data_IF_460236875025
#
_entry.id   IF_460236875025
#
_cell.length_a   1.000
_cell.length_b   1.000
_cell.length_c   1.000
_cell.angle_alpha   90.00
_cell.angle_beta   90.00
_cell.angle_gamma   90.00
#
_symmetry.space_group_name_H-M   'P 1'
#
loop_
_entity.id
_entity.type
_entity.pdbx_description
1 polymer ?
#
# COMPACT_ATOMS: atom_id res chain seq x y z
N UNK A 1 9.17 25.61 -21.94
CA UNK A 1 9.11 25.23 -20.44
C UNK A 1 10.09 25.30 -18.85
N UNK A 2 9.66 26.09 -18.26
CA UNK A 2 10.23 27.16 -17.28
C UNK A 2 10.13 25.93 -16.39
N UNK A 3 11.43 25.88 -15.37
CA UNK A 3 11.32 24.35 -14.37
C UNK A 3 10.91 25.54 -12.86
N UNK A 4 10.64 26.48 -12.91
CA UNK A 4 10.52 26.90 -12.15
C UNK A 4 8.95 27.17 -11.06
N UNK A 5 8.68 26.30 -11.13
CA UNK A 5 6.94 26.38 -10.43
C UNK A 5 6.83 25.04 -9.83
N UNK A 6 7.31 24.57 -9.50
CA UNK A 6 7.82 23.95 -8.11
C UNK A 6 7.05 24.45 -6.91
N UNK A 7 5.65 24.64 -6.69
CA UNK A 7 5.10 25.11 -5.59
C UNK A 7 5.76 24.36 -4.06
N UNK A 8 6.54 24.29 -3.06
CA UNK A 8 7.42 24.06 -2.07
C UNK A 8 6.55 23.29 -1.06
N UNK A 9 5.51 23.51 -1.06
CA UNK A 9 4.19 22.76 -0.25
C UNK A 9 4.53 21.60 -0.50
N UNK A 10 4.47 21.12 -1.86
CA UNK A 10 4.44 19.74 -2.24
C UNK A 10 4.88 18.79 -2.26
N UNK A 11 5.95 19.05 -1.83
CA UNK A 11 7.40 18.26 -1.12
C UNK A 11 7.15 17.73 0.19
N UNK A 12 6.99 19.04 0.97
CA UNK A 12 6.58 18.89 2.62
C UNK A 12 5.43 17.70 2.77
N UNK A 13 4.65 17.88 2.25
CA UNK A 13 3.23 17.00 2.13
C UNK A 13 3.88 15.31 2.09
N UNK A 14 4.09 14.91 1.44
CA UNK A 14 5.05 13.70 0.90
C UNK A 14 5.89 12.82 1.32
N UNK A 15 6.63 14.05 2.54
CA UNK A 15 7.72 13.32 3.08
C UNK A 15 6.92 13.23 4.67
N UNK A 16 6.44 13.95 5.25
CA UNK A 16 5.43 13.73 6.03
C UNK A 16 5.07 12.14 6.28
N UNK A 17 3.63 12.09 4.96
CA UNK A 17 3.56 10.84 5.09
C UNK A 17 4.59 9.56 4.98
N UNK A 18 4.85 9.66 4.56
CA UNK A 18 5.94 8.93 4.46
C UNK A 18 6.98 8.47 5.82
N UNK A 19 7.23 9.33 6.48
CA UNK A 19 7.28 9.04 8.33
C UNK A 19 6.74 8.85 9.03
N UNK A 20 5.53 9.11 8.86
CA UNK A 20 4.25 8.45 9.64
C UNK A 20 4.28 7.04 9.01
N UNK A 21 4.24 6.96 7.84
CA UNK A 21 3.96 5.46 7.65
C UNK A 21 5.66 4.50 7.80
N UNK A 22 6.65 4.89 8.11
CA UNK A 22 7.82 4.02 8.40
C UNK A 22 7.82 4.21 10.01
N UNK A 23 6.90 5.17 10.91
CA UNK A 23 6.69 5.01 12.22
C UNK A 23 5.73 3.73 12.54
N UNK A 24 4.89 3.90 11.76
CA UNK A 24 3.90 3.14 12.00
C UNK A 24 4.49 1.64 11.81
N UNK A 25 4.96 1.28 10.80
CA UNK A 25 5.32 -0.09 10.21
C UNK A 25 6.58 -0.42 11.25
N UNK A 26 7.26 0.67 11.55
CA UNK A 26 8.17 0.28 13.14
C UNK A 26 7.15 -0.31 14.52
N UNK A 27 6.38 0.55 14.59
CA UNK A 27 5.25 0.63 15.97
C UNK A 27 5.10 -0.95 15.79
N UNK A 28 4.38 -0.92 14.41
CA UNK A 28 3.78 -2.92 14.34
C UNK A 28 4.92 -4.09 14.70
N UNK A 29 6.14 -4.23 13.56
CA UNK A 29 7.10 -4.37 14.26
C UNK A 29 7.55 -4.77 15.23
N UNK A 30 7.88 -3.38 16.47
CA UNK A 30 7.67 -3.70 17.47
C UNK A 30 6.63 -4.26 18.55
N UNK A 31 5.29 -4.16 18.55
CA UNK A 31 4.47 -4.89 19.19
C UNK A 31 4.65 -5.92 19.18
N UNK A 32 5.09 -7.31 17.64
CA UNK A 32 5.26 -8.15 17.89
C UNK A 32 6.64 -9.11 18.19
N UNK A 33 7.51 -7.97 18.27
CA UNK A 33 8.86 -8.50 18.63
C UNK A 33 9.51 -8.21 20.70
N UNK A 34 8.98 -7.24 20.79
CA UNK A 34 9.69 -6.76 22.13
C UNK A 34 8.66 -7.52 23.31
N UNK A 35 7.40 -7.91 22.75
CA UNK A 35 7.05 -8.92 24.30
C UNK A 35 7.72 -10.20 24.24
N UNK A 36 8.75 -10.55 23.04
CA UNK A 36 9.25 -11.94 23.18
C UNK A 36 10.87 -12.05 23.17
N UNK A 37 11.19 -10.06 23.02
CA UNK A 37 12.70 -10.40 23.08
C UNK A 37 13.87 -11.00 23.79
N UNK A 38 13.31 -11.51 24.98
CA UNK A 38 14.25 -12.48 25.49
C UNK A 38 14.30 -14.02 25.52
N UNK A 39 13.04 -14.02 24.24
CA UNK A 39 13.34 -15.79 24.14
C UNK A 39 14.06 -15.42 22.28
N UNK A 40 14.30 -13.88 21.53
CA UNK A 40 14.54 -14.00 20.20
C UNK A 40 16.30 -13.94 20.13
N UNK A 41 16.81 -13.15 21.89
CA UNK A 41 17.79 -12.82 21.75
C UNK A 41 19.25 -14.34 22.37
N UNK A 42 17.94 -15.39 22.83
CA UNK A 42 18.76 -16.11 22.30
C UNK A 42 19.83 -17.55 21.54
N UNK A 43 19.25 -17.28 20.62
CA UNK A 43 20.22 -17.70 19.43
C UNK A 43 20.24 -16.82 18.45
N UNK A 44 21.55 -16.70 17.65
CA UNK A 44 21.45 -16.29 16.14
C UNK A 44 20.64 -16.36 15.56
N UNK A 45 20.06 -17.47 15.05
CA UNK A 45 18.99 -17.85 14.33
C UNK A 45 17.71 -16.88 14.78
N UNK A 46 16.98 -16.83 15.86
CA UNK A 46 15.94 -16.46 16.51
C UNK A 46 15.84 -15.06 16.45
N UNK A 47 17.25 -14.28 16.06
CA UNK A 47 17.60 -12.41 16.46
C UNK A 47 17.47 -12.49 14.77
N UNK A 48 17.82 -13.10 14.18
CA UNK A 48 17.72 -13.38 12.58
C UNK A 48 16.06 -12.55 11.95
N UNK A 49 15.44 -13.85 12.94
CA UNK A 49 13.81 -14.26 12.46
C UNK A 49 13.48 -12.46 13.15
N UNK A 50 13.24 -12.03 14.03
CA UNK A 50 13.45 -11.21 14.86
C UNK A 50 13.75 -9.94 14.17
N UNK A 51 14.32 -9.95 13.42
CA UNK A 51 15.28 -8.79 12.68
C UNK A 51 14.24 -8.85 10.88
N UNK A 52 13.39 -9.24 10.92
CA UNK A 52 12.91 -10.09 9.16
C UNK A 52 12.13 -8.88 9.00
N UNK A 53 11.02 -8.32 10.25
CA UNK A 53 10.13 -7.23 10.01
C UNK A 53 10.91 -5.88 9.75
N UNK A 54 11.75 -5.67 10.40
CA UNK A 54 12.97 -4.38 10.15
C UNK A 54 13.52 -4.32 9.04
N UNK A 55 14.31 -5.45 8.15
CA UNK A 55 14.70 -5.66 7.22
C UNK A 55 13.35 -5.23 6.18
N UNK A 56 12.06 -5.98 6.02
CA UNK A 56 11.20 -5.64 5.00
C UNK A 56 11.15 -4.20 4.77
N UNK A 57 10.53 -3.83 6.25
CA UNK A 57 10.00 -2.57 5.96
C UNK A 57 11.44 -1.21 4.73
N UNK A 58 12.32 -1.74 5.78
CA UNK A 58 13.61 -0.96 5.16
C UNK A 58 13.44 -0.96 3.47
N UNK A 59 13.88 -2.54 3.26
CA UNK A 59 13.85 -2.82 1.89
C UNK A 59 12.54 -2.17 0.99
N UNK A 60 11.61 -2.45 1.59
CA UNK A 60 9.86 -1.51 1.31
C UNK A 60 9.92 -0.45 0.66
N UNK A 61 10.85 0.74 1.36
CA UNK A 61 11.10 1.97 1.59
C UNK A 61 12.14 2.11 0.50
N UNK A 62 13.24 1.67 0.74
CA UNK A 62 14.08 1.81 -0.20
C UNK A 62 13.36 1.61 -1.86
N UNK A 63 12.65 0.51 -2.39
CA UNK A 63 12.07 0.65 -3.61
C UNK A 63 11.29 1.16 -4.09
N UNK A 64 10.53 1.83 -2.79
CA UNK A 64 9.73 2.35 -3.05
C UNK A 64 8.49 1.87 -3.40
N UNK A 65 8.23 0.50 -3.69
CA UNK A 65 7.50 -0.27 -4.09
C UNK A 65 6.23 -0.71 -3.32
N UNK A 66 5.18 0.17 -3.89
CA UNK A 66 3.54 -0.09 -2.98
C UNK A 66 3.37 -1.52 -2.68
N UNK A 67 3.77 -2.48 -3.58
CA UNK A 67 3.51 -4.20 -2.51
C UNK A 67 4.67 -4.97 -2.14
N UNK A 68 5.52 -4.06 -1.92
CA UNK A 68 6.72 -4.28 -0.52
C UNK A 68 5.66 -3.81 0.93
N UNK A 69 5.40 -2.36 1.02
CA UNK A 69 4.87 -2.06 1.94
C UNK A 69 3.74 -2.21 2.14
N UNK A 70 2.85 -3.16 1.26
CA UNK A 70 1.35 -3.23 1.96
C UNK A 70 0.98 -4.61 1.85
N UNK A 71 2.33 -5.76 1.43
CA UNK A 71 2.31 -7.53 1.42
C UNK A 71 3.28 -7.71 1.94
N UNK A 72 4.26 -7.33 1.63
CA UNK A 72 5.87 -7.91 2.05
C UNK A 72 6.04 -8.00 3.52
N UNK A 73 6.47 -6.55 3.34
CA UNK A 73 6.31 -5.91 4.76
C UNK A 73 5.42 -6.81 6.20
N UNK A 74 4.31 -6.85 6.04
CA UNK A 74 3.42 -7.36 6.93
C UNK A 74 3.42 -8.83 6.62
N UNK A 75 3.69 -9.44 5.80
CA UNK A 75 3.92 -10.71 5.36
C UNK A 75 5.16 -11.22 6.79
N UNK A 76 6.13 -10.58 6.60
CA UNK A 76 7.37 -10.81 7.27
C UNK A 76 7.12 -10.90 8.60
N UNK A 77 5.96 -10.48 9.12
CA UNK A 77 5.94 -10.91 10.33
C UNK A 77 5.53 -12.20 10.96
N UNK A 78 5.19 -13.08 9.71
CA UNK A 78 4.60 -14.15 10.02
C UNK A 78 5.22 -15.22 10.55
N UNK A 79 6.75 -15.20 10.27
CA UNK A 79 7.92 -16.17 10.93
C UNK A 79 8.03 -15.49 12.25
N UNK A 80 8.12 -14.64 12.70
CA UNK A 80 8.45 -14.71 14.00
C UNK A 80 7.22 -14.73 15.00
N UNK A 81 5.92 -14.70 14.13
CA UNK A 81 4.74 -15.27 14.87
C UNK A 81 5.02 -17.08 14.74
N UNK A 82 5.36 -17.48 13.82
CA UNK A 82 4.94 -18.80 13.74
C UNK A 82 6.35 -19.78 14.67
N UNK A 83 7.79 -19.15 15.14
CA UNK A 83 8.50 -19.35 16.19
C UNK A 83 8.47 -19.12 17.01
N UNK A 84 7.67 -18.28 17.86
CA UNK A 84 6.94 -17.93 18.93
C UNK A 84 6.59 -19.33 19.86
N UNK A 85 7.12 -19.47 21.12
CA UNK A 85 6.88 -20.24 22.03
C UNK A 85 5.31 -20.07 22.83
N UNK A 86 4.86 -21.09 23.40
CA UNK A 86 3.43 -20.45 23.91
C UNK A 86 3.21 -19.84 24.98
N UNK A 87 4.37 -19.62 25.85
CA UNK A 87 4.65 -18.36 26.78
C UNK A 87 3.98 -16.93 26.69
N UNK A 88 5.34 -17.33 25.28
CA UNK A 88 5.14 -15.74 25.04
C UNK A 88 3.74 -15.54 23.53
N UNK A 89 3.27 -16.56 22.91
CA UNK A 89 2.24 -16.36 22.47
C UNK A 89 0.93 -16.00 23.12
N UNK A 90 1.03 -16.35 24.34
CA UNK A 90 -0.16 -15.74 25.34
C UNK A 90 0.05 -14.45 25.63
N UNK A 91 1.21 -13.74 25.64
CA UNK A 91 1.27 -12.52 25.91
C UNK A 91 0.66 -12.01 24.89
N UNK A 92 0.62 -12.05 23.40
CA UNK A 92 0.01 -11.83 22.13
C UNK A 92 -1.52 -11.68 22.45
N UNK A 93 -2.19 -12.64 23.32
CA UNK A 93 -3.40 -13.16 23.21
C UNK A 93 -3.69 -12.13 24.68
N UNK A 94 -2.86 -11.27 25.61
CA UNK A 94 -3.55 -10.18 26.49
C UNK A 94 -4.74 -9.52 26.11
N UNK A 95 -5.57 -9.07 26.87
CA UNK A 95 -6.55 -8.24 26.59
C UNK A 95 -6.14 -6.97 25.82
N UNK A 96 -6.63 -6.79 24.77
CA UNK A 96 -6.16 -5.78 23.77
C UNK A 96 -4.78 -5.85 23.33
N UNK A 97 -4.15 -6.26 23.36
CA UNK A 97 -2.52 -7.06 21.95
C UNK A 97 -3.44 -6.81 20.71
N UNK A 98 -4.36 -8.13 20.63
CA UNK A 98 -4.83 -7.98 19.22
C UNK A 98 -5.57 -6.96 18.53
N UNK A 99 -6.10 -6.40 19.16
CA UNK A 99 -6.67 -4.92 18.69
C UNK A 99 -5.64 -4.09 17.99
N UNK A 100 -4.70 -4.16 19.59
CA UNK A 100 -3.75 -2.90 19.15
C UNK A 100 -2.95 -3.20 18.08
N UNK A 101 -2.66 -4.66 17.68
CA UNK A 101 -1.60 -5.02 16.45
C UNK A 101 -2.71 -4.46 14.94
N UNK A 102 -3.88 -5.07 15.22
CA UNK A 102 -4.84 -5.20 14.24
C UNK A 102 -4.74 -3.12 13.65
N UNK A 103 -5.23 -2.87 14.56
CA UNK A 103 -5.58 -1.40 14.63
C UNK A 103 -4.05 -0.56 13.93
N UNK A 104 -2.57 -0.90 14.30
CA UNK A 104 -2.05 -0.28 13.98
C UNK A 104 -1.40 -1.01 12.45
N UNK A 105 -1.67 -2.20 12.07
CA UNK A 105 -1.46 -2.20 11.05
C UNK A 105 -2.55 -2.06 9.96
N UNK A 106 -3.83 -1.87 10.31
CA UNK A 106 -4.96 -1.03 9.14
C UNK A 106 -4.29 0.20 8.82
N UNK A 107 -4.12 1.06 10.41
CA UNK A 107 -3.34 2.50 10.13
C UNK A 107 -2.64 2.69 8.87
N UNK A 108 -1.38 1.66 9.35
CA UNK A 108 -0.30 1.53 8.90
C UNK A 108 -0.41 1.06 7.38
N UNK A 109 -1.67 0.27 6.85
CA UNK A 109 -1.72 -0.20 5.61
C UNK A 109 -2.65 0.82 4.85
N UNK A 110 -3.59 1.61 5.89
CA UNK A 110 -4.46 3.04 5.16
C UNK A 110 -3.14 4.06 4.53
N UNK A 111 -2.52 4.50 5.51
CA UNK A 111 -1.32 5.16 5.19
C UNK A 111 -0.18 4.70 3.84
N UNK A 112 0.26 3.74 4.11
CA UNK A 112 1.01 3.21 2.92
C UNK A 112 0.42 3.34 1.57
N UNK A 113 -1.56 3.18 1.78
CA UNK A 113 -1.88 3.11 0.06
C UNK A 113 -2.20 4.51 -0.31
N UNK A 114 -2.07 5.16 0.62
CA UNK A 114 -2.16 6.70 0.54
C UNK A 114 -0.95 7.11 -0.08
N UNK A 115 0.23 7.46 0.61
CA UNK A 115 1.41 7.35 0.18
C UNK A 115 1.54 6.67 -1.64
N UNK A 116 1.35 5.58 -1.71
CA UNK A 116 1.44 4.98 -3.07
C UNK A 116 0.34 5.68 -4.22
N UNK A 117 -0.18 6.14 -3.82
CA UNK A 117 -1.81 7.17 -4.70
C UNK A 117 -1.19 8.14 -4.79
N UNK A 118 -0.63 8.64 -3.89
CA UNK A 118 0.11 10.27 -4.37
C UNK A 118 0.93 10.80 -5.47
N UNK A 119 1.98 9.19 -5.14
CA UNK A 119 3.00 9.54 -6.42
C UNK A 119 2.17 9.06 -7.80
N UNK A 120 0.91 8.21 -7.88
CA UNK A 120 0.20 7.87 -9.17
C UNK A 120 -0.42 9.32 -9.62
N UNK A 121 -0.44 10.44 -9.13
CA UNK A 121 -1.18 11.80 -9.71
C UNK A 121 0.25 12.30 -10.22
N UNK A 122 0.90 12.41 -10.80
CA UNK A 122 2.32 13.05 -10.84
C UNK A 122 2.28 12.56 -12.44
N UNK A 123 1.60 11.35 -12.83
CA UNK A 123 1.89 11.05 -14.09
C UNK A 123 1.13 11.51 -15.35
N UNK A 124 -0.36 11.70 -14.69
CA UNK A 124 -1.50 12.14 -15.68
C UNK A 124 -1.12 13.76 -15.68
N UNK A 125 -0.53 14.04 -16.92
CA UNK A 125 -0.37 15.39 -16.95
C UNK A 125 -1.80 15.58 -17.90
N UNK A 126 -2.56 15.60 -17.33
CA UNK A 126 -4.13 15.97 -17.76
C UNK A 126 -4.72 17.66 -17.26
N UNK A 127 -4.01 18.34 -17.92
CA UNK A 127 -4.18 20.05 -17.51
C UNK A 127 -6.02 20.06 -17.58
N UNK A 128 -6.53 18.89 -17.89
CA UNK A 128 -8.20 19.54 -18.19
C UNK A 128 -9.01 19.21 -16.28
N UNK A 129 -8.26 18.60 -15.20
CA UNK A 129 -8.85 18.27 -14.15
C UNK A 129 -8.19 19.12 -13.01
N UNK A 130 -8.89 20.30 -12.30
CA UNK A 130 -8.16 20.94 -11.17
C UNK A 130 -7.56 20.20 -10.09
N UNK A 131 -6.29 19.82 -9.67
CA UNK A 131 -5.74 19.07 -8.36
C UNK A 131 -6.43 19.55 -7.55
N UNK A 132 -7.60 19.89 -6.62
CA UNK A 132 -8.38 20.32 -5.82
C UNK A 132 -9.20 19.14 -6.10
N UNK A 133 -10.25 19.03 -6.65
CA UNK A 133 -10.90 18.29 -7.32
C UNK A 133 -10.60 16.82 -7.64
N UNK A 134 -9.48 16.75 -8.10
CA UNK A 134 -8.90 15.05 -7.92
C UNK A 134 -8.38 14.61 -6.79
N UNK A 135 -7.82 15.43 -5.45
CA UNK A 135 -7.51 15.08 -4.53
C UNK A 135 -8.50 14.70 -3.46
N UNK A 136 -9.33 15.67 -4.01
CA UNK A 136 -11.10 15.25 -3.38
C UNK A 136 -11.56 14.17 -3.58
N UNK A 137 -11.76 13.93 -5.19
CA UNK A 137 -11.87 12.47 -5.79
C UNK A 137 -11.16 11.27 -4.90
N UNK A 138 -9.82 11.12 -4.36
CA UNK A 138 -9.17 10.40 -4.52
C UNK A 138 -9.53 10.19 -2.73
N UNK A 139 -9.68 10.87 -1.98
CA UNK A 139 -10.04 11.15 -0.62
C UNK A 139 -11.35 10.17 -0.59
N UNK A 140 -12.46 10.49 -1.48
CA UNK A 140 -14.20 10.28 -1.25
C UNK A 140 -13.23 8.61 -1.35
N UNK A 141 -13.02 8.08 -2.51
CA UNK A 141 -12.85 7.13 -3.14
C UNK A 141 -11.89 5.85 -2.14
N UNK A 142 -10.76 6.08 -1.16
CA UNK A 142 -10.29 5.71 -0.50
C UNK A 142 -11.34 5.59 1.03
N UNK A 143 -11.46 6.62 1.05
CA UNK A 143 -12.62 7.16 2.60
C UNK A 143 -14.15 6.19 2.58
N UNK A 144 -14.36 5.91 1.20
CA UNK A 144 -16.03 5.14 1.38
C UNK A 144 -15.67 3.66 1.08
N UNK A 145 -14.92 3.18 0.98
CA UNK A 145 -13.68 1.59 0.81
C UNK A 145 -13.09 1.13 1.72
N UNK A 146 -12.79 2.45 3.00
CA UNK A 146 -12.66 2.34 4.41
C UNK A 146 -13.93 1.62 4.99
N UNK A 147 -14.52 2.76 5.04
CA UNK A 147 -15.97 2.61 5.89
C UNK A 147 -16.18 1.47 5.57
N UNK A 148 -16.77 1.11 3.97
CA UNK A 148 -17.09 -0.31 3.82
C UNK A 148 -16.38 -1.75 4.77
N UNK A 149 -14.92 -1.39 4.32
CA UNK A 149 -14.01 -2.32 5.31
C UNK A 149 -14.09 -2.30 6.50
N UNK A 150 -14.53 -1.42 7.79
CA UNK A 150 -14.50 -1.08 8.97
C UNK A 150 -15.98 -1.57 9.28
N UNK A 151 -17.48 -1.20 8.27
CA UNK A 151 -18.57 -2.13 8.94
C UNK A 151 -18.60 -3.20 8.35
N UNK A 152 -18.16 -3.99 7.63
CA UNK A 152 -17.60 -5.20 7.07
C UNK A 152 -17.13 -5.77 8.54
N UNK A 153 -16.14 -5.60 8.83
CA UNK A 153 -15.67 -5.97 10.14
C UNK A 153 -16.23 -6.04 11.16
N UNK A 154 -16.75 -4.81 11.68
CA UNK A 154 -17.44 -4.82 12.89
C UNK A 154 -18.66 -4.97 13.08
N UNK A 155 -19.80 -4.65 11.73
CA UNK A 155 -20.93 -5.67 12.23
C UNK A 155 -20.92 -7.15 12.67
N UNK A 156 -20.32 -7.98 11.73
CA UNK A 156 -19.85 -9.13 12.04
C UNK A 156 -19.79 -9.86 13.57
N UNK A 157 -18.43 -8.86 13.58
CA UNK A 157 -17.51 -8.79 14.41
C UNK A 157 -18.47 -8.69 16.47
N UNK A 158 -19.21 -7.73 16.22
CA UNK A 158 -20.73 -7.25 16.92
C UNK A 158 -21.50 -8.23 17.61
N UNK A 159 -22.04 -8.81 15.73
CA UNK A 159 -23.17 -9.91 16.13
C UNK A 159 -22.51 -11.48 16.74
N UNK A 160 -21.01 -11.40 16.72
CA UNK A 160 -20.80 -12.83 17.08
C UNK A 160 -20.55 -12.46 18.58
N UNK A 161 -20.04 -11.39 19.38
CA UNK A 161 -19.72 -11.12 20.99
C UNK A 161 -20.63 -10.14 21.28
N UNK A 162 -21.36 -9.29 20.87
CA UNK A 162 -22.21 -8.08 21.14
C UNK A 162 -23.66 -8.62 21.29
N UNK A 163 -24.02 -9.24 20.43
CA UNK A 163 -25.53 -9.55 20.55
C UNK A 163 -26.07 -10.67 21.21
N UNK A 164 -26.90 -10.86 22.44
CA UNK A 164 -26.99 -12.15 23.40
C UNK A 164 -27.69 -12.88 22.59
N UNK A 165 -28.72 -12.70 21.81
CA UNK A 165 -29.43 -13.66 20.99
C UNK A 165 -29.08 -14.46 20.06
N UNK A 166 -27.53 -13.85 19.43
CA UNK A 166 -26.68 -14.98 18.49
C UNK A 166 -25.31 -15.48 19.54
N UNK A 167 -25.29 -15.27 20.26
CA UNK A 167 -24.34 -16.15 21.39
C UNK A 167 -25.47 -17.19 21.85
N UNK A 168 -26.41 -16.72 22.60
CA UNK A 168 -27.41 -17.63 22.98
C UNK A 168 -27.74 -18.57 22.25
N UNK A 169 -27.98 -18.62 20.58
CA UNK A 169 -28.42 -19.52 20.11
C UNK A 169 -27.04 -20.22 19.72
N UNK A 170 -25.98 -19.64 19.51
CA UNK A 170 -24.57 -20.14 19.60
C UNK A 170 -24.42 -21.86 20.36
N UNK A 171 -24.71 -21.14 21.93
CA UNK A 171 -24.04 -21.69 22.96
C UNK A 171 -25.27 -23.27 23.10
N UNK A 172 -26.74 -23.06 22.43
CA UNK A 172 -28.03 -23.73 22.26
C UNK A 172 -27.41 -24.83 21.30
N UNK A 173 -27.05 -24.61 20.34
CA UNK A 173 -26.62 -25.06 18.91
C UNK A 173 -24.92 -26.24 19.36
N UNK A 174 -24.67 -25.54 20.12
CA UNK A 174 -23.11 -26.28 20.27
C UNK A 174 -22.71 -26.82 21.53
N UNK A 175 -23.70 -27.07 22.47
CA UNK A 175 -23.61 -27.25 23.90
C UNK A 175 -22.13 -28.12 24.49
N UNK A 176 -21.13 -27.35 24.72
CA UNK A 176 -19.64 -28.18 25.36
C UNK A 176 -18.79 -27.55 24.57
N UNK A 177 -19.08 -26.69 23.08
CA UNK A 177 -17.99 -26.17 22.53
C UNK A 177 -17.87 -24.66 21.35
N UNK A 178 -19.26 -24.16 22.58
CA UNK A 178 -19.46 -23.06 21.62
C UNK A 178 -18.26 -21.72 21.59
N UNK A 179 -17.17 -21.76 22.32
CA UNK A 179 -15.86 -21.15 22.43
C UNK A 179 -15.15 -21.59 21.32
N UNK A 180 -14.98 -22.84 21.06
CA UNK A 180 -14.09 -23.21 19.15
C UNK A 180 -14.87 -22.56 18.21
N UNK A 181 -16.46 -23.00 18.26
CA UNK A 181 -17.03 -22.00 17.35
C UNK A 181 -16.92 -21.08 16.81
N UNK A 182 -17.41 -19.84 18.32
CA UNK A 182 -16.72 -18.72 17.78
C UNK A 182 -15.15 -18.52 17.71
N UNK A 183 -14.11 -19.12 17.87
CA UNK A 183 -12.78 -19.46 17.40
C UNK A 183 -13.30 -19.42 16.17
N UNK A 184 -13.50 -20.32 15.04
CA UNK A 184 -13.19 -20.55 13.97
C UNK A 184 -14.19 -19.73 13.18
N UNK A 185 -15.50 -19.47 13.28
CA UNK A 185 -16.56 -18.22 13.00
C UNK A 185 -15.33 -16.95 12.77
N UNK A 186 -14.96 -16.45 14.03
CA UNK A 186 -14.31 -15.03 13.74
C UNK A 186 -12.59 -15.38 13.21
N UNK A 187 -12.16 -16.26 13.15
CA UNK A 187 -11.11 -16.45 11.57
C UNK A 187 -11.79 -16.63 10.49
N UNK A 188 -13.12 -17.16 10.01
CA UNK A 188 -13.41 -17.18 8.45
C UNK A 188 -14.25 -15.65 8.64
N UNK A 189 -14.46 -14.73 9.62
CA UNK A 189 -14.78 -13.49 9.51
C UNK A 189 -13.37 -12.80 8.93
N UNK A 190 -12.46 -12.78 9.57
CA UNK A 190 -11.32 -11.89 9.64
C UNK A 190 -10.85 -12.32 7.99
N UNK A 191 -10.43 -13.72 7.45
CA UNK A 191 -10.23 -13.70 6.35
C UNK A 191 -10.89 -13.59 5.37
N UNK A 192 -12.32 -13.28 5.58
CA UNK A 192 -13.09 -12.72 4.28
C UNK A 192 -12.98 -11.21 4.11
N UNK A 193 -12.67 -11.22 5.72
CA UNK A 193 -12.35 -9.29 5.55
C UNK A 193 -10.66 -9.26 4.85
N UNK A 194 -10.03 -10.13 5.16
CA UNK A 194 -8.55 -9.73 4.42
C UNK A 194 -8.78 -9.98 2.62
N UNK A 195 -9.48 -10.89 2.28
CA UNK A 195 -9.49 -11.45 1.08
C UNK A 195 -10.47 -9.67 0.57
N UNK A 196 -11.53 -9.54 1.22
CA UNK A 196 -11.95 -8.07 0.57
C UNK A 196 -11.41 -6.60 0.69
N UNK A 197 -10.59 -6.71 1.87
CA UNK A 197 -9.52 -5.69 2.11
C UNK A 197 -8.34 -6.09 0.80
N UNK A 198 -8.23 -6.94 0.66
CA UNK A 198 -7.14 -7.63 -0.49
C UNK A 198 -7.91 -6.52 -2.15
N UNK A 199 -9.05 -7.09 -2.46
CA UNK A 199 -9.88 -6.94 -3.68
C UNK A 199 -10.05 -5.11 -3.84
N UNK A 200 -9.96 -4.97 -2.70
CA UNK A 200 -10.85 -3.52 -2.43
C UNK A 200 -9.86 -2.05 -2.09
N UNK A 201 -8.10 -2.72 -1.74
CA UNK A 201 -7.04 -1.79 -1.91
C UNK A 201 -5.93 -2.17 -2.91
N UNK A 202 -5.60 -3.65 -2.77
CA UNK A 202 -4.61 -4.00 -3.27
C UNK A 202 -4.50 -3.97 -4.96
N UNK A 203 -5.75 -4.45 -5.52
CA UNK A 203 -6.19 -4.31 -6.94
C UNK A 203 -6.10 -3.69 -7.39
N UNK A 204 -6.96 -2.28 -7.37
CA UNK A 204 -6.77 -1.34 -7.50
C UNK A 204 -5.66 -0.44 -7.90
N UNK A 205 -4.57 -0.46 -6.88
CA UNK A 205 -3.43 -0.30 -6.67
C UNK A 205 -2.38 -0.70 -7.56
N UNK A 206 -2.79 -1.67 -8.06
CA UNK A 206 -2.01 -2.98 -9.24
C UNK A 206 -2.17 -2.38 -10.13
N UNK A 207 -3.54 -2.39 -10.50
CA UNK A 207 -4.43 -1.81 -11.75
C UNK A 207 -3.51 -0.25 -12.11
N UNK A 208 -3.78 0.94 -10.85
CA UNK A 208 -3.42 2.20 -11.15
C UNK A 208 -1.74 1.69 -11.77
N UNK A 209 -0.86 0.71 -10.91
CA UNK A 209 0.68 1.20 -11.69
C UNK A 209 0.99 0.47 -13.08
N UNK A 210 -0.31 -0.51 -13.04
CA UNK A 210 -0.23 -1.66 -14.39
C UNK A 210 -0.67 -0.15 -15.43
N UNK A 211 -1.84 0.51 -15.73
CA UNK A 211 -2.29 1.37 -16.60
C UNK A 211 -0.99 3.06 -16.85
N UNK A 212 -0.49 2.86 -15.49
CA UNK A 212 1.11 3.85 -15.01
C UNK A 212 1.71 3.34 -16.23
N UNK A 213 2.73 2.15 -16.02
CA UNK A 213 3.46 1.56 -16.84
C UNK A 213 2.72 1.59 -18.53
N UNK A 214 1.94 1.39 -18.75
CA UNK A 214 1.32 1.68 -20.09
C UNK A 214 1.33 3.26 -20.83
N UNK A 215 0.83 3.58 -19.89
CA UNK A 215 0.81 5.24 -20.19
C UNK A 215 2.08 5.82 -20.36
N UNK A 216 3.16 5.42 -19.76
CA UNK A 216 4.55 5.72 -19.99
C UNK A 216 4.81 4.99 -21.28
N UNK A 217 4.76 4.01 -21.33
CA UNK A 217 4.75 3.17 -22.75
C UNK A 217 4.74 3.96 -23.57
N UNK A 218 3.44 4.33 -24.06
CA UNK A 218 2.35 4.89 -25.02
C UNK A 218 3.20 6.43 -25.53
N UNK A 219 3.23 7.33 -24.40
CA UNK A 219 3.86 8.25 -24.42
C UNK A 219 5.49 8.60 -24.73
N UNK A 220 5.82 7.52 -24.48
CA UNK A 220 7.34 7.43 -24.96
C UNK A 220 7.65 6.79 -26.52
N UNK A 221 6.35 6.18 -26.73
CA UNK A 221 6.49 5.39 -28.59
C UNK A 221 5.20 6.84 -29.47
N UNK A 222 4.58 7.66 -28.44
CA UNK A 222 4.60 8.47 -29.23
C UNK A 222 5.91 9.94 -29.21
N UNK A 223 6.29 10.08 -28.35
CA UNK A 223 7.25 11.26 -28.61
C UNK A 223 8.81 10.62 -29.48
N UNK A 224 8.96 8.95 -29.57
CA UNK A 224 9.57 8.56 -30.51
C UNK A 224 9.18 8.63 -32.26
N UNK A 225 7.77 8.75 -32.29
CA UNK A 225 7.04 8.79 -33.17
C UNK A 225 7.11 10.69 -33.91
N UNK A 226 7.07 11.26 -32.71
CA UNK A 226 6.84 12.66 -33.63
C UNK A 226 8.11 13.61 -33.76
N UNK A 227 8.70 12.83 -32.98
CA UNK A 227 10.63 13.12 -33.16
C UNK A 227 10.85 12.77 -35.00
N UNK A 228 10.34 11.40 -34.70
CA UNK A 228 11.09 11.29 -36.35
C UNK A 228 10.27 12.00 -37.49
N UNK A 229 8.74 12.52 -37.36
CA UNK A 229 8.29 13.17 -38.29
C UNK A 229 9.02 14.54 -38.48
N UNK A 230 9.34 15.25 -36.92
CA UNK A 230 10.39 16.14 -37.12
C UNK A 230 11.24 16.45 -37.96
N UNK A 231 12.29 15.46 -37.44
CA UNK A 231 13.70 15.08 -37.76
C UNK A 231 13.92 14.87 -39.73
N UNK A 232 12.62 14.19 -39.69
CA UNK A 232 12.76 14.05 -41.32
C UNK A 232 12.05 15.73 -42.39
N UNK A 233 11.29 16.63 -41.69
CA UNK A 233 11.14 17.75 -42.39
C UNK A 233 12.25 18.77 -42.21
N UNK A 234 12.95 18.77 -41.41
CA UNK A 234 14.05 19.33 -40.63
C UNK A 234 15.19 19.02 -41.81
N UNK A 235 15.58 17.57 -41.98
CA UNK A 235 16.17 16.89 -43.24
C UNK A 235 16.01 17.66 -44.66
N UNK A 236 14.48 17.23 -44.32
CA UNK A 236 14.09 18.10 -45.99
C UNK A 236 14.21 19.54 -45.90
N UNK A 237 13.97 20.41 -45.19
CA UNK A 237 14.38 21.38 -44.84
C UNK A 237 15.84 22.13 -45.49
N UNK A 238 16.43 21.10 -44.65
CA UNK A 238 17.85 21.74 -44.73
C UNK A 238 18.26 21.24 -46.20
N UNK A 239 17.96 19.48 -46.67
CA UNK A 239 18.61 19.65 -48.16
C UNK A 239 17.98 20.85 -49.53
N UNK A 240 16.77 20.91 -48.76
CA UNK A 240 16.50 22.14 -49.83
C UNK A 240 17.11 23.51 -49.40
N UNK A 241 17.34 24.06 -48.43
CA UNK A 241 18.46 24.89 -48.36
C UNK A 241 20.04 24.73 -48.40
N UNK A 242 20.32 23.57 -49.04
CA UNK A 242 21.36 23.05 -49.49
C UNK A 242 21.21 23.45 -50.71
N UNK A 243 20.24 22.89 -51.65
CA UNK A 243 19.77 22.86 -53.07
C UNK A 243 20.11 24.82 -53.67
N UNK A 244 19.56 25.28 -52.75
CA UNK A 244 19.33 27.03 -52.94
C UNK A 244 20.56 27.31 -52.89
N UNK A 245 21.41 27.28 -51.58
CA UNK A 245 22.54 27.92 -51.52
C UNK A 245 23.58 27.25 -52.84
N UNK A 246 23.54 26.09 -52.72
CA UNK A 246 24.57 25.54 -54.48
C UNK A 246 24.23 25.90 -55.57
N UNK A 247 22.74 26.33 -56.34
CA UNK A 247 22.15 26.82 -56.99
C UNK A 247 22.60 28.46 -57.23
N UNK A 248 22.39 29.33 -56.31
CA UNK A 248 23.07 30.19 -56.19
C UNK A 248 24.37 30.89 -56.25
N UNK A 249 25.24 29.58 -55.90
CA UNK A 249 26.89 29.94 -55.83
C UNK A 249 27.05 29.23 -57.94
N UNK A 250 26.31 28.95 -58.76
CA UNK A 250 26.47 28.80 -59.90
C UNK A 250 25.53 29.16 -60.91
N UNK A 251 25.63 30.42 -60.28
CA UNK A 251 24.76 31.72 -61.77
C UNK A 251 25.67 32.53 -61.23
#
# INVERSE_FOLDING_TARGET
MNDSDVNPGDLGQNESARYLTLALGLVFALQIVVPAWDFFRQTSFHTMIAGLPFVAIMVAVALKSPAALTVFFPLSALPVLAVLPPDYSALLHEDGTPIRIAATLGIYLALASSWVASKGADVVDDDAIPDEARALWMRRFVWSRLALMVLLFLVPTYALFGDSTIVATLNQTHAGYSEVGRIFISLMIFFGWCAMAYMAFIIPSLNLEYDRRRLRRDAETMRRGYDRKRWVRVGVECALALVVAFGVILI
#
